data_IF_412705373391
#
_entry.id   IF_412705373391
#
_cell.length_a   1.000
_cell.length_b   1.000
_cell.length_c   1.000
_cell.angle_alpha   90.00
_cell.angle_beta   90.00
_cell.angle_gamma   90.00
#
_symmetry.space_group_name_H-M   'P 1'
#
loop_
_entity.id
_entity.type
_entity.pdbx_description
1 polymer ?
#
# COMPACT_ATOMS: atom_id res chain seq x y z
N UNK A 1 -14.23 -5.71 7.34
CA UNK A 1 -13.44 -5.60 6.21
C UNK A 1 -12.55 -6.06 5.76
N UNK A 2 -12.54 -6.83 4.85
CA UNK A 2 -11.13 -7.07 4.51
C UNK A 2 -10.34 -6.44 4.11
N UNK A 3 -8.76 -6.67 5.02
CA UNK A 3 -7.73 -5.45 5.13
C UNK A 3 -7.00 -5.76 4.19
N UNK A 4 -6.66 -5.59 3.04
CA UNK A 4 -5.82 -6.21 2.04
C UNK A 4 -4.69 -4.71 2.04
N UNK A 5 -3.98 -5.06 1.13
CA UNK A 5 -2.77 -3.65 1.40
C UNK A 5 -2.95 -3.57 0.24
N UNK A 6 -2.75 -1.42 0.41
CA UNK A 6 -3.47 -0.97 -0.76
C UNK A 6 -2.10 -0.69 -1.65
N UNK A 7 -0.84 -1.22 -1.38
CA UNK A 7 0.24 -1.07 -2.75
C UNK A 7 -0.45 -1.78 -3.18
N UNK A 8 0.50 -0.87 -4.90
CA UNK A 8 0.10 -1.61 -6.03
C UNK A 8 0.93 -3.02 -6.42
N UNK A 9 0.21 -3.84 -7.13
CA UNK A 9 0.24 -5.23 -7.40
C UNK A 9 0.63 -6.14 -5.72
N UNK A 10 0.75 -5.86 -4.46
CA UNK A 10 0.03 -6.30 -3.48
C UNK A 10 -1.00 -7.29 -3.54
N UNK A 11 -0.55 -8.74 -3.21
CA UNK A 11 -1.57 -9.29 -2.65
C UNK A 11 -1.82 -9.87 -1.20
N UNK A 12 -1.28 -9.34 -0.71
CA UNK A 12 -1.13 -9.82 0.65
C UNK A 12 -2.62 -8.99 1.67
N UNK A 13 -3.02 -10.06 2.20
CA UNK A 13 -4.78 -10.16 3.04
C UNK A 13 -4.19 -10.41 4.66
N UNK A 14 -4.68 -9.86 5.80
CA UNK A 14 -4.96 -10.80 7.05
C UNK A 14 -5.22 -12.02 6.89
N UNK A 15 -5.86 -12.40 6.50
CA UNK A 15 -6.91 -13.48 5.87
C UNK A 15 -5.40 -14.60 5.47
N UNK A 16 -5.09 -14.51 4.56
CA UNK A 16 -4.07 -15.52 4.32
C UNK A 16 -2.76 -15.43 4.65
N UNK A 17 -2.35 -14.12 4.65
CA UNK A 17 -0.51 -13.84 5.61
C UNK A 17 -0.60 -13.49 7.22
N UNK A 18 -0.61 -14.73 7.88
CA UNK A 18 -0.71 -14.48 8.71
C UNK A 18 0.61 -13.97 9.66
N UNK A 19 1.61 -14.36 8.91
CA UNK A 19 3.09 -13.60 9.44
C UNK A 19 3.25 -12.30 9.18
N UNK A 20 2.20 -11.71 8.31
CA UNK A 20 2.51 -10.29 7.79
C UNK A 20 1.78 -9.44 8.96
N UNK A 21 2.19 -8.21 9.26
CA UNK A 21 1.67 -7.09 9.79
C UNK A 21 1.12 -6.14 8.80
N UNK A 22 0.09 -5.21 9.27
CA UNK A 22 -0.29 -4.14 8.63
C UNK A 22 -0.66 -3.19 9.65
N UNK A 23 0.08 -2.08 8.50
CA UNK A 23 0.24 -0.45 9.16
C UNK A 23 -0.70 0.63 8.52
N UNK A 24 -1.20 1.15 9.55
CA UNK A 24 -2.51 2.21 8.56
C UNK A 24 -1.51 3.38 8.02
N UNK A 25 -2.34 3.63 7.11
CA UNK A 25 -1.78 5.15 6.79
C UNK A 25 -1.69 6.04 7.43
N UNK A 26 -0.61 7.12 8.13
CA UNK A 26 -0.34 7.56 9.05
C UNK A 26 -1.73 9.11 9.52
N UNK A 27 -2.26 9.08 10.40
CA UNK A 27 -3.00 10.46 10.66
C UNK A 27 -2.29 11.40 10.81
N UNK A 28 -2.79 12.95 10.25
CA UNK A 28 -2.23 13.93 10.61
C UNK A 28 -2.64 14.67 11.67
N UNK A 29 -1.61 14.74 13.22
CA UNK A 29 -2.11 14.98 14.43
C UNK A 29 -2.56 16.83 14.39
N UNK A 30 -2.93 16.36 15.23
CA UNK A 30 -3.51 18.08 15.87
C UNK A 30 -3.49 18.52 17.05
N UNK A 31 -2.59 18.70 17.68
CA UNK A 31 -1.66 19.25 18.88
C UNK A 31 -2.05 20.72 18.87
N UNK A 32 -2.53 21.28 20.38
CA UNK A 32 -2.65 23.06 20.62
C UNK A 32 -0.90 23.37 20.61
N UNK A 33 -0.41 22.55 21.20
CA UNK A 33 1.15 22.97 21.54
C UNK A 33 2.03 22.41 21.32
N UNK A 34 1.99 21.72 20.15
CA UNK A 34 2.92 20.33 19.64
C UNK A 34 2.65 20.55 18.45
N UNK A 35 3.15 21.72 17.85
CA UNK A 35 3.06 22.13 16.12
C UNK A 35 4.14 20.86 15.16
N UNK A 36 5.50 21.33 16.05
CA UNK A 36 6.35 19.90 15.23
C UNK A 36 5.98 19.18 15.08
N UNK A 37 5.33 18.20 16.02
CA UNK A 37 4.90 16.74 15.90
C UNK A 37 3.55 16.96 14.83
N UNK A 38 2.63 18.13 14.54
CA UNK A 38 1.61 18.19 13.49
C UNK A 38 2.32 18.52 12.20
N UNK A 39 3.22 19.10 11.88
CA UNK A 39 4.00 19.09 10.33
C UNK A 39 4.66 17.92 10.27
N UNK A 40 5.32 17.09 11.40
CA UNK A 40 5.61 15.93 11.00
C UNK A 40 4.62 14.87 10.52
N UNK A 41 3.66 14.88 11.19
CA UNK A 41 3.42 13.68 10.89
C UNK A 41 2.19 14.65 9.44
N UNK A 42 1.90 15.37 9.30
CA UNK A 42 1.41 15.73 7.97
C UNK A 42 2.60 15.45 6.37
N UNK A 43 3.66 15.64 7.30
CA UNK A 43 5.00 15.42 6.37
C UNK A 43 4.85 13.63 5.69
N UNK A 44 5.14 12.83 7.02
CA UNK A 44 4.71 11.56 7.10
C UNK A 44 3.62 10.76 6.07
N UNK A 45 2.76 11.40 6.38
CA UNK A 45 1.02 11.18 5.73
C UNK A 45 1.47 11.59 4.32
N UNK A 46 2.56 12.35 3.56
CA UNK A 46 2.24 12.83 2.57
C UNK A 46 3.49 11.73 2.30
N UNK A 47 4.37 11.40 2.66
CA UNK A 47 5.21 10.97 2.36
C UNK A 47 4.97 9.36 1.62
N UNK A 48 4.23 8.62 2.49
CA UNK A 48 3.52 7.57 2.43
C UNK A 48 2.53 7.52 1.69
N UNK A 49 1.40 8.61 1.41
CA UNK A 49 0.80 8.43 0.06
C UNK A 49 1.66 9.13 -1.76
N UNK A 50 2.60 9.49 -1.15
CA UNK A 50 3.47 9.70 -2.87
C UNK A 50 4.07 8.47 -2.84
N UNK A 51 4.77 7.66 -2.00
CA UNK A 51 4.98 6.57 -2.48
C UNK A 51 4.00 5.50 -2.89
N UNK A 52 2.82 6.01 -2.27
CA UNK A 52 1.91 4.50 -2.77
C UNK A 52 1.27 5.02 -3.95
N UNK A 53 1.25 6.10 -4.98
CA UNK A 53 1.16 6.61 -6.01
C UNK A 53 -0.38 6.17 -6.86
N UNK A 54 -1.26 5.82 -5.96
CA UNK A 54 -2.12 5.61 -6.72
C UNK A 54 -3.32 6.42 -7.33
N UNK A 55 -3.35 6.99 -8.87
CA UNK A 55 -4.45 7.82 -9.08
C UNK A 55 -5.87 7.81 -8.50
N UNK A 56 -6.57 6.44 -8.50
CA UNK A 56 -7.47 6.41 -7.55
C UNK A 56 -7.65 5.86 -6.21
N UNK A 57 -7.34 7.09 -5.37
CA UNK A 57 -7.06 6.76 -3.84
C UNK A 57 -7.86 8.06 -3.28
N UNK A 58 -8.99 8.33 -2.95
CA UNK A 58 -9.83 9.19 -2.48
C UNK A 58 -9.61 8.72 -0.82
N UNK A 59 -9.59 10.48 -0.17
CA UNK A 59 -9.23 10.65 1.14
C UNK A 59 -10.08 9.69 2.18
N UNK A 60 -11.17 9.05 1.48
CA UNK A 60 -12.55 8.00 2.37
C UNK A 60 -11.36 6.72 2.29
N UNK A 61 -10.82 6.52 0.79
CA UNK A 61 -10.39 4.85 0.85
C UNK A 61 -9.00 5.59 1.76
N UNK A 62 -8.39 6.46 1.96
CA UNK A 62 -7.19 6.49 2.33
C UNK A 62 -7.34 6.17 3.78
N UNK A 63 -8.21 6.97 5.10
CA UNK A 63 -8.49 6.24 5.98
C UNK A 63 -8.16 5.13 6.50
N UNK A 64 -9.04 3.98 6.28
CA UNK A 64 -8.42 2.60 6.41
C UNK A 64 -7.54 1.95 5.49
N UNK A 65 -7.09 2.83 4.62
CA UNK A 65 -6.11 1.64 3.77
C UNK A 65 -4.57 1.18 4.85
N UNK A 66 -4.03 -0.03 4.74
CA UNK A 66 -2.99 -0.28 5.20
C UNK A 66 -2.30 -0.92 4.43
N UNK A 67 -1.16 -0.90 4.63
CA UNK A 67 0.50 -1.10 4.14
C UNK A 67 0.87 -2.27 4.65
N UNK A 68 1.50 -3.02 4.07
CA UNK A 68 1.69 -4.69 5.15
C UNK A 68 3.25 -4.46 5.03
N UNK A 69 3.71 -5.29 5.71
CA UNK A 69 5.42 -5.47 6.79
C UNK A 69 6.43 -5.39 5.86
N UNK A 70 5.99 -6.18 4.87
CA UNK A 70 6.97 -6.76 3.43
C UNK A 70 7.62 -5.33 2.41
N UNK A 71 6.25 -3.90 3.21
CA UNK A 71 7.30 -2.63 2.16
C UNK A 71 8.19 -2.07 2.90
N UNK A 72 8.51 -2.53 4.33
CA UNK A 72 8.94 -1.90 5.15
C UNK A 72 10.71 -2.63 5.38
N UNK A 73 11.78 -2.22 5.04
CA UNK A 73 12.87 -2.93 5.40
C UNK A 73 13.05 -3.65 6.73
N UNK A 74 12.48 -3.27 7.62
CA UNK A 74 12.48 -3.70 9.16
C UNK A 74 11.42 -4.53 9.39
N UNK A 75 10.54 -4.21 8.58
CA UNK A 75 9.04 -5.27 8.41
C UNK A 75 8.53 -4.29 9.40
N UNK A 76 8.33 -2.73 9.79
CA UNK A 76 7.82 -2.02 10.38
C UNK A 76 8.01 -0.36 10.16
N UNK A 77 6.87 0.25 10.44
CA UNK A 77 7.39 1.47 10.34
C UNK A 77 7.97 2.64 11.12
N UNK A 78 9.13 3.37 10.79
CA UNK A 78 9.89 3.85 12.28
C UNK A 78 9.15 4.84 13.00
N UNK A 79 9.69 5.21 14.02
CA UNK A 79 9.19 6.22 14.64
C UNK A 79 8.72 7.68 14.34
N UNK A 80 7.89 8.16 14.01
CA UNK A 80 7.46 9.46 13.82
C UNK A 80 8.62 10.65 14.10
N UNK A 81 9.28 11.08 14.97
CA UNK A 81 10.69 11.94 15.20
C UNK A 81 11.62 11.43 14.57
N UNK A 82 11.62 10.20 14.17
CA UNK A 82 13.09 9.70 13.22
C UNK A 82 12.45 9.87 11.78
N UNK A 83 12.55 10.76 11.30
CA UNK A 83 12.50 11.41 9.34
C UNK A 83 13.56 10.61 8.63
N UNK A 84 14.90 10.74 9.10
CA UNK A 84 15.35 9.81 8.10
C UNK A 84 15.66 8.62 8.32
N UNK A 85 15.00 7.69 9.04
CA UNK A 85 15.32 6.56 8.41
C UNK A 85 14.80 6.18 7.06
N UNK A 86 15.04 5.13 7.07
CA UNK A 86 14.58 4.88 5.61
C UNK A 86 12.95 3.96 5.61
N UNK A 87 13.03 3.29 6.59
CA UNK A 87 11.75 2.58 7.08
C UNK A 87 10.47 3.88 7.51
N UNK A 88 10.82 5.48 7.68
CA UNK A 88 9.89 6.36 7.97
C UNK A 88 8.57 6.44 6.99
N UNK A 89 8.68 5.81 5.91
CA UNK A 89 7.82 5.83 4.79
C UNK A 89 8.08 4.18 3.86
N UNK A 90 7.05 3.30 3.76
CA UNK A 90 7.02 2.28 2.58
C UNK A 90 7.90 2.89 1.41
N UNK A 91 9.30 1.88 0.90
CA UNK A 91 10.21 2.08 0.62
C UNK A 91 10.10 0.85 -0.55
N UNK A 92 10.11 -0.28 -0.01
CA UNK A 92 10.54 -1.78 -1.03
C UNK A 92 9.44 -2.15 -1.65
N UNK A 93 9.43 -3.05 -2.64
CA UNK A 93 8.38 -3.74 -3.36
C UNK A 93 7.21 -2.89 -3.73
N UNK A 94 7.38 -1.74 -4.50
CA UNK A 94 6.41 -0.79 -4.70
C UNK A 94 5.09 -0.96 -5.71
N UNK A 95 5.89 -2.42 -6.66
CA UNK A 95 4.82 -2.84 -7.98
C UNK A 95 4.72 -1.85 -8.94
N UNK A 96 5.68 -1.05 -8.67
CA UNK A 96 6.12 -0.47 -9.78
C UNK A 96 7.11 -1.10 -10.94
N UNK A 97 7.64 -2.26 -10.81
CA UNK A 97 8.04 -3.00 -11.57
C UNK A 97 7.65 -3.13 -12.63
N UNK A 98 8.39 -3.28 -13.79
CA UNK A 98 7.46 -3.06 -15.56
C UNK A 98 7.24 -4.77 -15.69
N UNK A 99 8.11 -5.71 -15.07
CA UNK A 99 8.27 -7.01 -15.24
C UNK A 99 6.73 -7.76 -14.63
N UNK A 100 6.53 -6.71 -13.24
CA UNK A 100 5.11 -7.58 -12.81
C UNK A 100 3.74 -6.99 -13.50
N UNK A 101 4.19 -5.68 -14.23
CA UNK A 101 3.08 -5.37 -14.44
C UNK A 101 2.62 -6.43 -16.02
N UNK A 102 4.05 -6.99 -16.53
CA UNK A 102 3.31 -7.64 -17.82
C UNK A 102 3.01 -8.70 -17.80
N UNK A 103 3.56 -9.69 -16.82
CA UNK A 103 3.28 -11.08 -16.02
C UNK A 103 1.56 -10.62 -15.95
N UNK A 104 1.20 -9.58 -15.54
CA UNK A 104 -0.13 -9.45 -14.72
C UNK A 104 -1.52 -9.69 -16.15
N UNK A 105 -0.76 -8.91 -17.51
CA UNK A 105 -1.03 -8.37 -18.81
C UNK A 105 -1.61 -9.88 -19.21
N UNK A 106 -0.69 -10.32 -19.24
CA UNK A 106 -0.63 -12.26 -19.82
C UNK A 106 -1.96 -13.22 -19.11
N UNK A 107 -1.68 -12.84 -17.80
CA UNK A 107 -2.69 -13.43 -16.83
C UNK A 107 -4.17 -13.45 -17.02
N UNK A 108 -4.14 -11.94 -17.31
CA UNK A 108 -5.90 -11.45 -17.78
C UNK A 108 -5.70 -12.21 -18.90
N UNK A 109 -5.03 -11.83 -20.03
CA UNK A 109 -5.67 -12.18 -21.70
C UNK A 109 -5.62 -14.17 -21.28
N UNK A 110 -5.06 -14.59 -20.78
CA UNK A 110 -5.31 -16.02 -20.39
C UNK A 110 -6.59 -16.19 -19.65
N UNK A 111 -6.77 -15.71 -19.14
CA UNK A 111 -8.65 -15.78 -17.96
C UNK A 111 -9.93 -15.08 -19.24
N UNK A 112 -9.63 -14.57 -20.11
CA UNK A 112 -10.28 -13.41 -21.25
C UNK A 112 -10.65 -14.61 -22.22
N UNK A 113 -9.67 -15.27 -22.98
CA UNK A 113 -9.74 -16.14 -23.72
C UNK A 113 -10.40 -17.63 -23.30
N UNK A 114 -10.04 -18.11 -21.85
CA UNK A 114 -10.53 -19.22 -21.26
C UNK A 114 -12.32 -19.02 -21.12
N UNK A 115 -12.69 -17.92 -20.53
CA UNK A 115 -14.47 -16.81 -20.74
C UNK A 115 -15.08 -17.35 -22.03
N UNK A 116 -13.93 -16.62 -23.16
CA UNK A 116 -15.09 -16.69 -24.18
C UNK A 116 -15.00 -18.12 -25.07
N UNK A 117 -14.19 -19.04 -24.74
CA UNK A 117 -14.23 -20.22 -25.16
C UNK A 117 -15.04 -21.24 -24.62
N UNK A 118 -15.60 -20.52 -23.08
CA UNK A 118 -17.06 -21.49 -22.27
C UNK A 118 -18.16 -20.77 -22.78
N UNK A 119 -18.15 -19.77 -23.86
CA UNK A 119 -19.00 -19.25 -24.16
C UNK A 119 -19.79 -19.50 -25.53
N UNK A 120 -18.40 -19.88 -26.37
CA UNK A 120 -18.91 -20.10 -27.20
C UNK A 120 -19.27 -21.56 -27.79
N UNK A 121 -19.63 -22.31 -26.55
CA UNK A 121 -19.51 -23.93 -26.65
C UNK A 121 -21.00 -23.83 -25.50
N UNK A 122 -21.96 -23.28 -25.73
CA UNK A 122 -22.96 -23.18 -25.40
C UNK A 122 -24.06 -22.73 -26.28
#
# INVERSE_FOLDING_TARGET
MPSFCCVVNCGSTRSRDENVKFFRIPAILHFKHKTNLNELSAKRRQKWLNAIKRADFPESKQKDAVVCSRHFISGKPAELTDELNPDWAPSVNMGYDKTLNANRMERFERKREKIGRSEGNR
#
